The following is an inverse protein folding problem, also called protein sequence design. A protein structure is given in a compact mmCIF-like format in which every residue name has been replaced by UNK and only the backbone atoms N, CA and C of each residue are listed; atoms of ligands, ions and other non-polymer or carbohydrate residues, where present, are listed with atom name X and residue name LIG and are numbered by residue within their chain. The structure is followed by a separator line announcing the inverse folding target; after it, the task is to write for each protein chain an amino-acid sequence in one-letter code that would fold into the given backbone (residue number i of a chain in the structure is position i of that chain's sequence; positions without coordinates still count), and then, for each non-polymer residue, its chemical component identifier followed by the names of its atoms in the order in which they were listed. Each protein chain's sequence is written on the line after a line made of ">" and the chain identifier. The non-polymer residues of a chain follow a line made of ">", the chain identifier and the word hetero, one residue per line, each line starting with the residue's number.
data_IF_165105403378
#
_entry.id   IF_165105403378
#
_cell.length_a   1.000
_cell.length_b   1.000
_cell.length_c   1.000
_cell.angle_alpha   90.00
_cell.angle_beta   90.00
_cell.angle_gamma   90.00
#
_symmetry.space_group_name_H-M   'P 1'
#
loop_
_entity.id
_entity.type
_entity.pdbx_description
1 polymer ?
#
# COMPACT_ATOMS: atom_id res chain seq x y z
N UNK A 1 -1.66 1.77 -13.64
CA UNK A 1 -1.72 0.41 -13.91
C UNK A 1 -2.86 0.13 -12.91
N UNK A 2 -3.25 0.26 -11.82
CA UNK A 2 -3.94 -0.22 -10.61
C UNK A 2 -5.28 0.44 -10.88
N UNK A 3 -5.10 1.97 -11.07
CA UNK A 3 -6.72 2.54 -11.39
C UNK A 3 -7.15 1.85 -12.48
N UNK A 4 -6.69 1.61 -13.56
CA UNK A 4 -7.33 0.87 -14.75
C UNK A 4 -7.65 -0.10 -14.63
N UNK A 5 -7.17 -1.50 -13.71
CA UNK A 5 -7.76 -2.35 -13.31
C UNK A 5 -8.40 -2.31 -12.49
N UNK A 6 -9.06 -1.26 -11.35
CA UNK A 6 -10.13 -1.44 -10.51
C UNK A 6 -11.20 -2.01 -11.06
N UNK A 7 -11.83 -2.37 -10.71
CA UNK A 7 -13.88 -2.30 -10.65
C UNK A 7 -14.04 -0.88 -11.13
N UNK A 8 -15.06 -0.65 -12.38
CA UNK A 8 -15.45 0.74 -12.17
C UNK A 8 -16.84 0.86 -11.47
N UNK A 9 -16.71 2.27 -11.08
CA UNK A 9 -17.72 2.23 -9.96
C UNK A 9 -17.97 4.18 -10.18
N UNK A 10 -18.98 4.42 -9.82
CA UNK A 10 -19.70 6.18 -10.25
C UNK A 10 -18.75 6.89 -8.68
N UNK A 11 -18.19 6.27 -8.10
CA UNK A 11 -16.81 7.17 -7.20
C UNK A 11 -15.85 8.11 -7.90
N UNK A 12 -15.58 9.32 -7.74
CA UNK A 12 -15.17 9.89 -7.87
C UNK A 12 -13.06 9.40 -7.71
N UNK A 13 -12.10 9.28 -9.24
CA UNK A 13 -11.31 9.51 -9.35
C UNK A 13 -10.44 10.80 -9.42
N UNK A 14 -9.59 10.80 -8.48
CA UNK A 14 -9.05 12.05 -8.26
C UNK A 14 -7.40 11.44 -8.26
N UNK A 15 -6.42 11.96 -9.38
CA UNK A 15 -5.35 11.98 -9.23
C UNK A 15 -4.14 13.24 -8.49
N UNK A 16 -3.69 12.56 -7.43
CA UNK A 16 -2.61 13.71 -7.04
C UNK A 16 -1.56 13.73 -8.27
N UNK A 17 -1.38 15.24 -8.06
CA UNK A 17 -0.27 15.46 -8.75
C UNK A 17 1.01 14.90 -8.92
N UNK A 18 1.92 14.20 -9.76
CA UNK A 18 3.18 13.71 -9.18
C UNK A 18 3.81 13.79 -10.55
N UNK A 19 5.17 14.11 -10.57
CA UNK A 19 6.25 14.68 -11.80
C UNK A 19 6.40 13.54 -12.22
N UNK A 20 6.39 13.02 -13.77
CA UNK A 20 6.68 11.62 -14.13
C UNK A 20 7.82 11.76 -13.71
N UNK A 21 8.53 10.53 -13.82
CA UNK A 21 10.00 10.57 -14.37
C UNK A 21 10.82 10.57 -15.43
N UNK A 22 11.77 11.93 -15.46
CA UNK A 22 12.20 12.20 -16.56
C UNK A 22 13.89 11.54 -16.92
N UNK A 23 14.10 10.66 -16.08
CA UNK A 23 15.72 10.19 -15.91
C UNK A 23 16.15 11.27 -14.99
N UNK A 24 15.69 12.16 -14.04
CA UNK A 24 16.87 13.06 -13.47
C UNK A 24 16.38 12.21 -12.10
N UNK A 25 17.80 11.69 -11.64
CA UNK A 25 17.59 11.10 -10.05
C UNK A 25 17.25 12.12 -9.20
N UNK A 26 16.98 11.39 -7.89
CA UNK A 26 16.41 11.97 -6.91
C UNK A 26 17.54 12.51 -5.91
N UNK A 27 17.15 13.92 -5.62
CA UNK A 27 18.83 14.10 -4.74
C UNK A 27 18.04 14.07 -3.44
N UNK A 28 19.10 13.33 -2.28
CA UNK A 28 19.37 13.71 -0.84
C UNK A 28 19.22 14.75 -0.29
N UNK A 29 18.22 15.21 0.53
CA UNK A 29 17.90 16.17 0.90
C UNK A 29 17.94 16.04 2.52
N UNK A 30 18.86 16.26 3.12
CA UNK A 30 18.84 15.75 4.59
C UNK A 30 18.46 14.64 5.17
N UNK A 31 18.97 13.79 4.56
CA UNK A 31 18.90 12.30 4.53
C UNK A 31 17.72 11.48 4.11
N UNK A 32 16.62 12.03 3.22
CA UNK A 32 15.78 11.48 2.39
C UNK A 32 15.73 12.53 0.98
N UNK A 33 15.56 10.87 -0.01
CA UNK A 33 15.49 11.37 -0.88
C UNK A 33 14.61 11.91 -2.09
N UNK A 34 14.26 13.13 -2.22
CA UNK A 34 13.32 13.62 -3.09
C UNK A 34 12.70 14.05 -2.14
N UNK A 35 13.05 14.98 -1.11
CA UNK A 35 12.50 15.42 0.09
C UNK A 35 11.28 16.45 -0.55
N UNK A 36 11.98 17.16 -1.32
CA UNK A 36 10.90 18.35 -2.14
C UNK A 36 9.72 18.02 -2.43
N UNK A 37 9.53 16.74 -3.42
CA UNK A 37 8.64 16.11 -3.85
C UNK A 37 7.66 15.69 -3.38
N UNK A 38 8.12 14.73 -2.29
CA UNK A 38 7.63 14.09 -1.17
C UNK A 38 6.48 14.82 -0.54
N UNK A 39 6.86 16.60 -0.25
CA UNK A 39 5.79 17.08 0.86
C UNK A 39 5.35 17.58 -0.27
N UNK A 40 5.67 17.76 -1.66
CA UNK A 40 4.48 18.70 -2.51
C UNK A 40 3.47 17.69 -3.19
N UNK A 41 3.82 16.63 -2.94
CA UNK A 41 2.85 15.55 -3.07
C UNK A 41 1.84 15.58 -1.97
N UNK A 42 2.60 15.36 -0.84
CA UNK A 42 2.08 15.02 0.38
C UNK A 42 1.00 16.62 0.45
N UNK A 43 1.22 17.64 0.73
CA UNK A 43 0.42 19.24 0.65
C UNK A 43 -0.46 19.02 -0.45
N UNK A 44 -0.38 18.52 -1.61
CA UNK A 44 -1.21 18.40 -2.92
C UNK A 44 -2.57 17.00 -2.13
N UNK A 45 -2.12 15.87 -1.75
CA UNK A 45 -3.35 15.03 -1.50
C UNK A 45 -4.06 15.94 -0.63
N UNK A 46 -3.22 16.30 1.08
CA UNK A 46 -4.11 16.88 1.81
C UNK A 46 -5.32 18.07 1.26
N UNK A 47 -5.07 18.87 0.28
CA UNK A 47 -5.52 20.24 -0.06
C UNK A 47 -7.04 18.76 -0.87
N UNK A 48 -6.54 17.94 -1.79
CA UNK A 48 -7.52 17.44 -2.32
C UNK A 48 -8.57 16.56 -1.44
N UNK A 49 -7.98 15.84 -0.24
CA UNK A 49 -8.74 15.52 0.68
C UNK A 49 -10.06 16.16 1.58
N UNK A 50 -9.41 17.52 2.21
CA UNK A 50 -9.87 18.68 2.04
C UNK A 50 -11.02 19.45 1.76
N UNK A 51 -10.82 19.04 0.52
CA UNK A 51 -11.92 19.71 -0.84
C UNK A 51 -12.86 19.13 -0.40
N UNK A 52 -12.63 17.56 -1.08
CA UNK A 52 -14.05 16.47 -0.47
C UNK A 52 -14.78 15.73 0.27
N UNK A 53 -14.19 16.47 1.36
CA UNK A 53 -13.81 15.44 3.10
C UNK A 53 -14.70 14.05 2.96
N UNK A 54 -14.00 12.97 2.05
CA UNK A 54 -14.79 11.79 1.82
C UNK A 54 -14.80 11.31 3.94
N UNK A 55 -16.04 10.42 3.45
CA UNK A 55 -15.85 9.62 4.45
C UNK A 55 -15.22 7.99 4.36
N UNK A 56 -14.89 7.62 3.49
CA UNK A 56 -13.81 6.36 2.44
C UNK A 56 -12.89 7.09 1.45
N UNK A 57 -11.71 6.22 1.63
CA UNK A 57 -10.68 6.45 0.76
C UNK A 57 -9.91 5.36 0.42
N UNK A 58 -9.80 4.92 -0.90
CA UNK A 58 -9.39 4.40 -1.21
C UNK A 58 -7.96 4.76 -2.45
N UNK A 59 -6.69 4.10 -2.08
CA UNK A 59 -5.37 4.52 -2.93
C UNK A 59 -4.93 3.77 -4.07
N UNK A 60 -4.99 4.09 -4.80
CA UNK A 60 -4.34 3.25 -5.63
C UNK A 60 -2.85 3.99 -5.76
N UNK A 61 -2.00 2.92 -5.09
CA UNK A 61 -0.63 3.37 -4.55
C UNK A 61 0.85 3.93 -5.45
N UNK A 62 1.84 4.57 -5.06
CA UNK A 62 2.53 4.32 -5.51
C UNK A 62 3.33 3.35 -4.31
N UNK A 63 4.40 4.22 -4.20
CA UNK A 63 5.02 3.51 -2.74
C UNK A 63 4.30 3.49 -1.46
N UNK A 64 4.11 3.11 -0.27
CA UNK A 64 3.80 3.26 1.00
C UNK A 64 3.33 4.33 1.56
N UNK A 65 4.49 5.62 1.40
CA UNK A 65 4.74 6.53 1.64
C UNK A 65 2.96 7.88 1.31
N UNK A 66 2.19 7.22 0.70
CA UNK A 66 1.00 7.49 -0.44
C UNK A 66 -0.05 7.68 0.78
N UNK A 67 -0.02 6.79 2.22
CA UNK A 67 -0.98 6.79 2.94
C UNK A 67 -1.05 7.79 3.80
N UNK A 68 -0.16 8.69 3.93
CA UNK A 68 0.23 9.18 5.49
C UNK A 68 -0.50 10.23 5.26
N UNK A 69 -1.45 10.69 4.24
CA UNK A 69 -2.23 12.21 4.30
C UNK A 69 -3.95 11.18 4.45
N UNK A 70 -4.04 10.44 3.76
CA UNK A 70 -5.58 9.74 3.66
C UNK A 70 -5.78 8.99 4.91
N UNK A 71 -4.89 8.12 5.41
CA UNK A 71 -4.54 8.02 6.90
C UNK A 71 -4.91 8.61 8.28
N UNK A 72 -4.03 9.56 8.16
CA UNK A 72 -4.00 11.09 8.83
C UNK A 72 -5.48 11.75 9.09
N UNK A 73 -5.86 11.66 8.41
CA UNK A 73 -7.33 12.68 8.07
C UNK A 73 -8.10 11.51 8.51
N UNK A 74 -8.54 9.88 7.76
CA UNK A 74 -9.68 9.55 8.12
C UNK A 74 -9.89 9.37 9.99
N UNK A 75 -8.30 8.71 10.75
CA UNK A 75 -7.88 9.18 11.82
C UNK A 75 -8.67 10.24 12.83
N UNK A 76 -8.38 11.16 12.08
CA UNK A 76 -9.02 12.79 12.54
C UNK A 76 -10.76 12.58 12.40
N UNK A 77 -11.30 11.98 11.11
CA UNK A 77 -12.27 11.94 11.30
C UNK A 77 -13.25 10.89 12.02
N UNK A 78 -12.38 9.79 12.17
CA UNK A 78 -13.52 8.47 13.26
C UNK A 78 -12.91 9.13 14.57
N UNK A 79 -12.06 10.10 14.90
CA UNK A 79 -12.30 10.70 16.56
C UNK A 79 -11.09 9.78 17.00
N UNK A 80 -9.79 9.57 16.22
CA UNK A 80 -8.75 8.76 17.07
C UNK A 80 -9.13 7.63 17.03
N UNK A 81 -9.78 6.82 16.54
CA UNK A 81 -10.53 5.48 16.87
C UNK A 81 -10.50 4.62 15.66
N UNK A 82 -9.44 5.04 14.50
CA UNK A 82 -9.43 4.44 13.62
C UNK A 82 -8.09 2.85 13.58
N UNK A 83 -8.87 2.05 13.41
CA UNK A 83 -8.48 0.53 13.34
C UNK A 83 -7.34 0.40 12.21
N UNK A 84 -5.79 0.28 12.26
CA UNK A 84 -5.13 0.12 10.99
C UNK A 84 -4.49 -1.48 11.21
N UNK A 85 -5.03 -1.91 9.80
CA UNK A 85 -4.27 -3.36 9.49
C UNK A 85 -2.83 -3.12 8.63
N UNK A 86 -1.66 -2.92 8.61
CA UNK A 86 -0.93 -3.17 8.14
C UNK A 86 -0.38 -4.42 7.37
N UNK A 87 -0.93 -4.97 6.06
CA UNK A 87 -0.20 -6.17 5.31
C UNK A 87 0.98 -6.47 4.58
N UNK A 88 1.88 -6.38 5.25
CA UNK A 88 3.88 -6.33 4.53
C UNK A 88 4.33 -7.25 5.11
N UNK A 89 5.27 -7.13 3.56
CA UNK A 89 6.20 -8.47 3.86
C UNK A 89 7.51 -8.21 4.47
N UNK A 90 7.83 -6.32 5.19
CA UNK A 90 8.87 -6.05 5.55
C UNK A 90 8.84 -6.10 6.93
N UNK A 91 8.08 -5.95 7.78
CA UNK A 91 8.16 -6.88 9.16
C UNK A 91 8.65 -8.10 10.08
N UNK A 92 9.48 -8.26 9.08
CA UNK A 92 10.17 -9.21 9.62
C UNK A 92 11.51 -8.21 10.65
N UNK A 93 11.00 -8.74 12.28
CA UNK A 93 11.52 -7.56 12.84
C UNK A 93 13.49 -7.53 13.24
N UNK A 94 13.96 -6.76 12.87
CA UNK A 94 14.96 -6.88 13.58
C UNK A 94 14.95 -6.79 15.14
N UNK A 95 15.75 -7.25 15.71
CA UNK A 95 15.95 -7.04 17.27
C UNK A 95 15.74 -5.43 17.63
N UNK A 96 15.86 -4.44 16.93
CA UNK A 96 15.29 -3.64 17.65
C UNK A 96 13.75 -3.33 17.14
N UNK A 97 13.49 -3.50 15.91
CA UNK A 97 11.65 -3.40 15.39
C UNK A 97 11.19 -4.25 16.73
N UNK A 98 11.45 -5.94 17.12
CA UNK A 98 10.90 -6.38 18.00
C UNK A 98 10.94 -5.86 19.54
N UNK A 99 11.56 -4.89 19.89
CA UNK A 99 11.71 -4.18 21.32
C UNK A 99 10.12 -3.11 21.18
N UNK A 100 10.47 -2.75 19.68
CA UNK A 100 9.60 -1.05 19.95
C UNK A 100 8.24 -1.51 19.51
N UNK A 101 7.57 -3.25 18.66
CA UNK A 101 6.51 -3.71 18.97
C UNK A 101 5.89 -4.00 19.75
N UNK A 102 6.73 -4.68 20.96
CA UNK A 102 6.72 -5.07 22.27
C UNK A 102 6.05 -3.93 22.87
N UNK A 103 7.20 -2.92 22.78
CA UNK A 103 6.90 -1.58 23.42
C UNK A 103 5.87 -0.87 23.63
N UNK A 104 5.31 -0.66 22.54
CA UNK A 104 4.24 0.12 21.90
C UNK A 104 2.60 -1.00 21.67
N UNK A 105 3.06 -2.12 22.35
CA UNK A 105 1.92 -3.47 22.13
C UNK A 105 1.34 -3.51 20.76
N UNK A 106 1.82 -3.51 19.58
CA UNK A 106 1.25 -3.55 18.43
C UNK A 106 1.32 -4.93 18.19
N UNK A 107 0.27 -5.62 17.91
CA UNK A 107 0.06 -7.01 17.52
C UNK A 107 0.59 -7.17 16.00
N UNK A 108 0.99 -8.40 15.96
CA UNK A 108 1.37 -9.16 14.77
C UNK A 108 0.82 -10.05 14.48
N UNK A 109 0.79 -10.63 13.35
CA UNK A 109 0.18 -12.12 12.36
C UNK A 109 0.42 -12.60 11.77
N UNK A 110 1.53 -13.37 11.38
CA UNK A 110 2.49 -14.18 10.43
C UNK A 110 1.42 -14.36 9.36
N UNK A 111 2.00 -14.85 7.93
CA UNK A 111 1.77 -15.69 7.08
C UNK A 111 1.04 -17.14 7.63
N UNK A 112 1.90 -17.89 7.98
CA UNK A 112 1.39 -19.00 9.05
C UNK A 112 0.40 -19.21 9.82
N UNK A 113 0.17 -17.91 10.59
CA UNK A 113 -1.02 -18.13 11.61
C UNK A 113 -2.47 -17.61 10.44
N UNK A 114 -1.95 -16.22 9.67
CA UNK A 114 -3.09 -16.29 8.76
C UNK A 114 -4.04 -17.22 7.74
N UNK A 115 -2.67 -18.34 7.32
CA UNK A 115 -3.23 -19.22 6.61
C UNK A 115 -4.00 -20.26 7.31
N UNK A 116 -4.40 -20.30 8.46
CA UNK A 116 -5.45 -21.07 9.60
C UNK A 116 -6.11 -20.45 9.55
N UNK A 117 -6.11 -19.34 10.33
CA UNK A 117 -7.39 -18.51 10.91
C UNK A 117 -7.47 -16.66 11.24
N UNK A 118 -8.13 -16.38 10.78
CA UNK A 118 -7.98 -15.00 11.08
C UNK A 118 -8.61 -14.47 12.36
N UNK A 119 -9.11 -15.69 13.19
CA UNK A 119 -9.73 -15.24 14.55
C UNK A 119 -9.07 -14.05 15.30
N UNK A 120 -7.00 -14.20 15.43
CA UNK A 120 -6.59 -13.40 16.32
C UNK A 120 -7.02 -11.79 16.37
N UNK A 121 -7.48 -11.88 14.47
CA UNK A 121 -7.39 -10.07 13.80
C UNK A 121 -8.97 -9.83 14.63
N UNK A 122 -9.74 -10.78 14.37
CA UNK A 122 -10.81 -10.14 14.63
C UNK A 122 -11.36 -10.47 16.72
N UNK A 123 -10.89 -11.47 16.78
CA UNK A 123 -10.48 -10.88 18.20
C UNK A 123 -10.26 -9.50 18.86
N UNK A 124 -9.26 -8.93 18.24
CA UNK A 124 -8.19 -7.88 18.17
C UNK A 124 -9.04 -6.47 18.02
N UNK A 125 -9.65 -6.97 16.44
CA UNK A 125 -11.00 -5.83 16.31
C UNK A 125 -12.11 -5.66 17.78
N UNK A 126 -12.64 -6.52 17.96
CA UNK A 126 -13.57 -7.00 18.68
C UNK A 126 -13.23 -6.38 20.15
N UNK A 127 -12.17 -6.60 20.95
CA UNK A 127 -11.68 -6.10 22.36
C UNK A 127 -11.10 -4.97 21.92
N UNK A 128 -10.66 -4.23 21.26
CA UNK A 128 -10.16 -3.03 20.78
C UNK A 128 -11.53 -1.56 20.58
N UNK A 129 -12.55 -2.51 20.48
CA UNK A 129 -14.03 -1.93 19.67
C UNK A 129 -14.13 -1.26 18.43
N UNK A 130 -13.17 -1.56 17.34
CA UNK A 130 -12.47 -0.85 16.33
C UNK A 130 -13.72 -0.85 15.29
N UNK A 131 -14.57 0.04 15.49
CA UNK A 131 -15.80 0.31 14.35
C UNK A 131 -15.23 0.84 13.06
N UNK A 132 -14.12 1.40 12.49
CA UNK A 132 -13.84 1.73 11.12
C UNK A 132 -12.49 1.53 11.31
N UNK A 133 -11.85 0.91 10.34
CA UNK A 133 -10.97 0.02 9.64
C UNK A 133 -10.30 0.64 8.64
N UNK A 134 -8.86 1.02 8.58
CA UNK A 134 -8.20 1.33 7.22
C UNK A 134 -7.20 -0.06 7.07
N UNK A 135 -6.70 -0.32 5.89
CA UNK A 135 -5.94 -1.39 5.50
C UNK A 135 -5.07 -1.09 4.59
N UNK A 136 -3.91 -0.66 4.62
CA UNK A 136 -2.30 -0.64 4.40
C UNK A 136 -2.28 -2.21 3.97
N UNK A 137 -2.50 -2.31 1.94
CA UNK A 137 -1.68 -3.46 1.15
C UNK A 137 -0.19 -3.13 0.37
N UNK A 138 0.37 -3.55 1.28
CA UNK A 138 1.67 -3.53 0.19
C UNK A 138 1.75 -4.94 -0.56
N UNK A 139 1.78 -4.54 -1.84
CA UNK A 139 1.89 -6.04 -2.73
C UNK A 139 2.82 -6.96 -1.98
N UNK A 140 3.88 -6.47 -2.45
CA UNK A 140 5.31 -6.73 -1.76
C UNK A 140 5.12 -8.33 -0.82
N UNK A 141 4.00 -8.40 0.33
CA UNK A 141 3.54 -9.69 0.92
C UNK A 141 3.13 -11.04 0.01
N UNK A 142 2.88 -10.68 -0.85
CA UNK A 142 2.57 -12.13 -1.90
C UNK A 142 3.63 -12.23 -2.68
N UNK A 143 3.71 -13.48 -3.00
CA UNK A 143 5.51 -14.56 -3.07
C UNK A 143 5.36 -14.01 -4.67
N UNK A 144 6.50 -13.60 -4.86
CA UNK A 144 6.94 -12.83 -6.05
C UNK A 144 7.13 -14.13 -7.01
N UNK A 145 6.90 -15.18 -6.62
CA UNK A 145 7.00 -16.54 -7.91
C UNK A 145 5.68 -16.49 -8.80
N UNK A 146 4.15 -16.06 -7.77
CA UNK A 146 3.15 -16.01 -8.67
C UNK A 146 2.57 -14.30 -8.51
N UNK A 147 3.03 -13.48 -8.30
CA UNK A 147 2.85 -12.65 -8.76
C UNK A 147 4.09 -11.75 -8.78
N UNK A 148 4.33 -10.97 -10.43
CA UNK A 148 5.87 -10.43 -10.57
C UNK A 148 5.54 -9.36 -10.79
N UNK A 149 5.12 -8.78 -10.31
CA UNK A 149 4.84 -6.90 -10.85
C UNK A 149 5.22 -6.21 -9.19
N UNK A 150 6.29 -6.83 -8.82
CA UNK A 150 6.93 -6.67 -7.33
C UNK A 150 8.75 -6.30 -7.35
N UNK A 151 8.89 -5.31 -6.31
CA UNK A 151 10.34 -5.05 -6.07
C UNK A 151 11.49 -6.77 -6.44
N UNK A 152 10.86 -7.94 -6.12
CA UNK A 152 11.51 -9.35 -5.52
C UNK A 152 11.29 -9.69 -7.14
N UNK A 153 10.56 -8.98 -7.88
CA UNK A 153 10.87 -10.20 -9.21
C UNK A 153 11.21 -9.11 -10.25
N UNK A 154 12.09 -8.13 -10.00
CA UNK A 154 12.20 -7.31 -11.17
C UNK A 154 13.41 -8.47 -11.93
N UNK A 155 13.39 -8.40 -13.45
CA UNK A 155 14.13 -9.55 -13.95
C UNK A 155 15.61 -8.83 -14.17
N UNK A 156 15.96 -7.53 -14.07
CA UNK A 156 17.52 -7.09 -14.69
C UNK A 156 17.88 -6.67 -13.35
N UNK A 157 17.52 -6.23 -12.13
CA UNK A 157 18.30 -5.97 -11.04
C UNK A 157 17.71 -6.88 -9.74
N UNK A 158 17.68 -8.29 -9.61
CA UNK A 158 17.27 -9.34 -8.66
C UNK A 158 17.45 -9.03 -7.18
N UNK A 159 16.25 -8.46 -6.43
CA UNK A 159 16.66 -7.79 -5.26
C UNK A 159 16.78 -8.62 -3.71
N UNK A 160 17.59 -9.02 -3.15
CA UNK A 160 18.27 -9.86 -2.14
C UNK A 160 19.03 -9.34 -0.76
N UNK A 161 17.89 -8.14 -0.70
CA UNK A 161 18.07 -7.55 0.54
C UNK A 161 17.27 -7.47 2.07
N UNK A 162 16.27 -8.03 1.79
CA UNK A 162 14.88 -8.57 2.51
C UNK A 162 14.83 -9.73 2.15
N UNK A 163 13.72 -10.01 3.06
CA UNK A 163 12.86 -11.57 2.73
C UNK A 163 11.90 -10.95 1.67
N UNK A 164 11.31 -12.03 0.52
CA UNK A 164 10.52 -11.72 0.13
C UNK A 164 8.87 -11.74 0.65
N UNK A 165 7.97 -11.61 0.50
CA UNK A 165 6.56 -11.79 1.26
C UNK A 165 6.08 -13.95 0.44
N UNK A 166 5.22 -13.97 1.22
CA UNK A 166 4.89 -15.68 1.02
C UNK A 166 3.58 -16.40 1.11
N UNK A 167 2.39 -14.71 1.08
CA UNK A 167 1.92 -14.96 0.99
C UNK A 167 1.18 -15.15 -0.72
N UNK A 168 -0.53 -15.76 -0.69
CA UNK A 168 -1.10 -16.27 -2.15
C UNK A 168 -2.16 -14.99 -2.01
N UNK A 169 -2.39 -14.62 -3.30
CA UNK A 169 -4.03 -13.83 -3.68
C UNK A 169 -4.82 -14.59 -3.19
N UNK A 170 -5.03 -15.92 -3.12
CA UNK A 170 -6.29 -16.14 -2.77
C UNK A 170 -6.53 -16.13 -1.07
N UNK A 171 -5.12 -16.11 -0.59
CA UNK A 171 -5.68 -15.86 0.84
C UNK A 171 -5.28 -14.58 1.63
N UNK A 172 -4.93 -13.29 0.61
CA UNK A 172 -5.02 -12.59 0.38
C UNK A 172 -6.38 -12.31 0.48
N UNK A 173 -7.11 -12.23 -1.11
CA UNK A 173 -8.56 -11.66 -0.88
C UNK A 173 -9.32 -12.66 0.40
N UNK A 174 -9.43 -13.33 0.71
CA UNK A 174 -10.03 -13.92 2.14
C UNK A 174 -9.56 -13.34 3.50
N UNK A 175 -8.70 -12.90 3.21
CA UNK A 175 -8.23 -12.23 4.38
C UNK A 175 -9.08 -10.67 4.59
N UNK A 176 -9.15 -10.01 3.54
CA UNK A 176 -9.73 -8.87 3.43
C UNK A 176 -11.40 -8.51 3.01
N UNK A 177 -11.83 -9.98 2.61
CA UNK A 177 -13.17 -10.29 2.62
C UNK A 177 -13.67 -10.30 4.37
N UNK A 178 -13.11 -10.99 5.55
CA UNK A 178 -12.90 -11.34 6.34
C UNK A 178 -12.77 -10.00 7.42
N UNK A 179 -12.06 -9.36 7.22
CA UNK A 179 -11.92 -7.92 8.01
C UNK A 179 -13.08 -7.32 7.33
N UNK A 180 -13.52 -6.79 6.22
CA UNK A 180 -14.63 -6.25 5.91
C UNK A 180 -16.37 -6.90 6.28
N UNK A 181 -16.27 -7.97 6.72
CA UNK A 181 -17.20 -8.84 7.49
C UNK A 181 -17.38 -8.46 9.12
N UNK A 182 -15.50 -8.43 9.47
CA UNK A 182 -15.96 -8.49 11.09
C UNK A 182 -16.04 -6.25 11.56
N UNK A 183 -15.35 -5.23 10.48
CA UNK A 183 -15.82 -4.15 10.60
C UNK A 183 -15.92 -2.74 9.81
N UNK A 184 -16.23 -1.94 10.00
CA UNK A 184 -16.15 -0.82 8.36
C UNK A 184 -15.18 -0.77 7.80
N UNK A 185 -15.11 -0.91 6.87
CA UNK A 185 -13.51 -0.75 6.16
C UNK A 185 -13.81 0.73 5.32
N UNK A 186 -13.15 1.64 5.79
CA UNK A 186 -12.94 2.69 5.21
C UNK A 186 -11.87 3.69 4.43
N UNK A 187 -10.94 3.09 4.73
CA UNK A 187 -9.14 3.10 4.18
C UNK A 187 -9.31 1.62 3.52
N UNK A 188 -8.53 1.98 2.45
CA UNK A 188 -7.84 0.84 1.65
C UNK A 188 -6.77 1.57 0.64
N UNK A 189 -5.47 1.01 1.13
CA UNK A 189 -4.19 1.36 0.07
C UNK A 189 -3.72 -0.02 -0.15
N UNK A 190 -3.33 0.40 -2.02
CA UNK A 190 -2.64 -0.51 -2.37
C UNK A 190 -1.62 -0.37 -3.16
N UNK A 191 -0.06 -0.71 -2.72
CA UNK A 191 1.08 0.24 -2.86
C UNK A 191 1.98 -0.90 -3.35
N UNK A 192 3.25 -0.54 -3.91
CA UNK A 192 4.37 -1.22 -4.35
C UNK A 192 3.86 -1.70 -5.22
N UNK A 193 3.14 -1.47 -6.47
CA UNK A 193 3.19 -2.35 -7.72
C UNK A 193 4.30 -1.68 -8.60
N UNK A 194 4.80 -2.69 -9.11
CA UNK A 194 6.05 -2.67 -9.65
C UNK A 194 5.64 -3.61 -10.92
N UNK A 195 5.22 -3.08 -12.11
CA UNK A 195 4.71 -4.19 -13.33
C UNK A 195 5.52 -3.95 -14.61
N UNK A 196 7.04 -4.79 -14.11
CA UNK A 196 8.35 -4.63 -15.09
C UNK A 196 7.87 -5.10 -15.94
N UNK A 197 7.38 -5.96 -16.63
CA UNK A 197 6.51 -6.26 -18.07
C UNK A 197 5.43 -5.45 -18.73
N UNK A 198 4.85 -4.24 -18.47
CA UNK A 198 4.02 -3.35 -18.64
C UNK A 198 5.00 -2.82 -19.15
N UNK A 199 5.71 -1.86 -18.09
CA UNK A 199 6.85 -0.90 -18.74
C UNK A 199 7.83 -1.28 -19.76
N UNK A 200 8.58 -2.63 -19.59
CA UNK A 200 9.19 -3.23 -20.82
C UNK A 200 8.56 -2.83 -21.86
N UNK A 201 7.15 -3.66 -21.86
CA UNK A 201 6.20 -3.66 -23.21
C UNK A 201 6.16 -1.99 -23.93
N UNK A 202 5.39 -0.86 -22.67
CA UNK A 202 5.35 0.44 -22.92
C UNK A 202 6.69 0.43 -23.74
N UNK A 203 7.52 0.48 -23.09
CA UNK A 203 9.49 1.33 -23.79
C UNK A 203 9.00 0.76 -25.27
N UNK A 204 9.63 -0.61 -25.29
CA UNK A 204 9.23 -1.08 -26.87
C UNK A 204 7.83 -0.61 -27.83
N UNK A 205 6.82 -0.09 -27.46
CA UNK A 205 5.86 -0.18 -28.13
C UNK A 205 6.21 1.78 -28.34
N UNK A 206 6.78 2.61 -27.34
CA UNK A 206 6.98 4.01 -27.87
C UNK A 206 8.12 3.87 -28.99
N UNK A 207 9.46 2.74 -29.47
CA UNK A 207 10.05 2.98 -29.83
C UNK A 207 9.70 2.30 -31.39
N UNK A 208 8.17 1.90 -31.56
CA UNK A 208 7.65 1.38 -32.87
C UNK A 208 7.27 2.39 -33.93
N UNK A 209 7.89 2.40 -34.75
CA UNK A 209 7.57 4.02 -35.93
C UNK A 209 6.29 4.02 -36.48
N UNK A 210 5.31 3.07 -36.73
CA UNK A 210 4.16 3.02 -36.76
C UNK A 210 2.87 3.20 -36.13
N UNK A 211 3.45 3.24 -34.71
CA UNK A 211 2.53 3.80 -33.36
C UNK A 211 2.63 5.33 -33.42
N UNK A 212 3.91 5.83 -33.70
CA UNK A 212 4.39 7.38 -33.43
C UNK A 212 4.51 8.36 -34.33
N UNK A 213 3.50 7.64 -36.02
CA UNK A 213 3.73 8.25 -37.37
C UNK A 213 1.82 8.48 -36.96
#
# INVERSE_FOLDING_TARGET
>A
MLAWLAPDNDQPLIKVPVQAYDGTPLENENGLNGRKQLLEQLEAAQHIINAHKPDRIVMFGGDCLVEQAPFAYLNERYGGELGLIWIDAHEAPTEQDSEIIQRLGIKTAGTKELMNSTESLKEWIKESGIKHLAIHLDLDVLDPKVFRSLLFANPEAPYNFSAAGTMQMPQLLHLIKQLSEETDVVGLGITEHLPWDSIHLKNLLGEIPILNN
#
